data_IF_355824295370
#
_entry.id   IF_355824295370
#
_cell.length_a   1.000
_cell.length_b   1.000
_cell.length_c   1.000
_cell.angle_alpha   90.00
_cell.angle_beta   90.00
_cell.angle_gamma   90.00
#
_symmetry.space_group_name_H-M   'P 1'
#
loop_
_entity.id
_entity.type
_entity.pdbx_description
1 polymer ?
#
# COMPACT_ATOMS: atom_id res chain seq x y z
N UNK A 1 -0.22 -33.46 -13.26
CA UNK A 1 -0.68 -33.55 -11.72
C UNK A 1 -1.36 -32.73 -11.69
N UNK A 2 -2.75 -32.40 -11.34
CA UNK A 2 -3.78 -31.21 -10.41
C UNK A 2 -3.50 -31.77 -9.19
N UNK A 3 -2.67 -30.89 -8.50
CA UNK A 3 -2.93 -31.03 -6.74
C UNK A 3 -4.12 -30.19 -6.26
N UNK A 4 -4.76 -31.52 -5.74
CA UNK A 4 -6.11 -30.45 -5.26
C UNK A 4 -5.70 -29.84 -4.46
N UNK A 5 -5.85 -28.22 -4.24
CA UNK A 5 -5.75 -27.83 -2.94
C UNK A 5 -6.47 -28.18 -1.57
N UNK A 6 -5.92 -28.15 -0.63
CA UNK A 6 -6.47 -28.12 -0.06
C UNK A 6 -7.52 -26.84 0.95
N UNK A 7 -8.38 -27.10 1.11
CA UNK A 7 -9.31 -25.56 1.79
C UNK A 7 -9.02 -25.70 2.89
N UNK A 8 -8.49 -24.01 3.17
CA UNK A 8 -7.81 -23.63 4.55
C UNK A 8 -8.66 -24.25 5.68
N UNK A 9 -8.02 -24.40 6.88
CA UNK A 9 -8.93 -25.02 8.25
C UNK A 9 -10.14 -23.54 8.30
N UNK A 10 -11.49 -24.42 7.98
CA UNK A 10 -12.39 -23.39 8.66
C UNK A 10 -12.04 -23.47 10.04
N UNK A 11 -11.91 -22.07 10.63
CA UNK A 11 -11.83 -21.54 12.45
C UNK A 11 -13.50 -22.16 12.78
N UNK A 12 -13.62 -22.19 13.75
CA UNK A 12 -14.80 -22.49 14.56
C UNK A 12 -15.91 -21.75 14.23
N UNK A 13 -17.58 -22.19 13.24
CA UNK A 13 -18.45 -21.49 13.51
C UNK A 13 -18.92 -21.02 14.20
N UNK A 14 -18.72 -19.69 14.74
CA UNK A 14 -19.06 -19.18 15.85
C UNK A 14 -20.90 -19.00 15.32
N UNK A 15 -21.87 -19.44 15.81
CA UNK A 15 -22.86 -19.91 15.48
C UNK A 15 -23.25 -17.94 16.09
N UNK A 16 -23.28 -16.98 15.14
CA UNK A 16 -23.88 -15.70 15.45
C UNK A 16 -25.68 -15.75 15.95
N UNK A 17 -26.05 -15.53 17.00
CA UNK A 17 -27.26 -15.10 17.18
C UNK A 17 -28.28 -14.21 16.19
N UNK A 18 -27.30 -13.64 15.13
CA UNK A 18 -27.90 -12.85 14.67
C UNK A 18 -27.00 -12.47 13.42
N UNK A 19 -27.55 -12.13 12.01
CA UNK A 19 -26.84 -11.89 11.06
C UNK A 19 -25.75 -10.84 10.94
N UNK A 20 -25.14 -10.94 10.32
CA UNK A 20 -23.41 -9.56 10.73
C UNK A 20 -22.52 -10.08 9.24
N UNK A 21 -21.99 -8.87 8.73
CA UNK A 21 -20.94 -8.94 7.68
C UNK A 21 -20.70 -9.85 7.70
N UNK A 22 -19.63 -11.03 6.66
CA UNK A 22 -18.65 -11.21 6.18
C UNK A 22 -17.34 -10.67 6.35
N UNK A 23 -16.10 -11.02 7.51
CA UNK A 23 -15.12 -10.41 7.57
C UNK A 23 -13.93 -11.28 6.85
N UNK A 24 -13.43 -11.15 5.95
CA UNK A 24 -12.18 -12.24 5.59
C UNK A 24 -11.49 -11.82 6.15
N UNK A 25 -10.81 -12.96 5.80
CA UNK A 25 -8.84 -13.05 6.59
C UNK A 25 -8.28 -12.68 5.69
N UNK A 26 -7.19 -12.88 5.68
CA UNK A 26 -5.71 -12.80 4.16
C UNK A 26 -5.98 -14.15 4.04
N UNK A 27 -5.64 -15.53 4.96
CA UNK A 27 -6.06 -16.85 4.16
C UNK A 27 -6.78 -17.26 3.31
N UNK A 28 -7.80 -16.85 3.59
CA UNK A 28 -9.32 -16.56 2.99
C UNK A 28 -9.40 -15.68 1.61
N UNK A 29 -8.69 -14.68 1.52
CA UNK A 29 -8.83 -13.60 0.43
C UNK A 29 -8.09 -14.69 -0.59
N UNK A 30 -6.72 -14.80 -0.35
CA UNK A 30 -5.30 -15.55 -1.06
C UNK A 30 -6.02 -16.81 -1.42
N UNK A 31 -6.44 -17.71 -0.75
CA UNK A 31 -7.37 -19.13 -1.23
C UNK A 31 -8.21 -18.35 -2.12
N UNK A 32 -8.93 -17.31 -2.43
CA UNK A 32 -10.02 -17.12 -3.17
C UNK A 32 -9.56 -16.77 -4.86
N UNK A 33 -8.18 -15.95 -4.46
CA UNK A 33 -7.40 -15.56 -5.86
C UNK A 33 -6.84 -17.08 -6.60
N UNK A 34 -6.21 -18.25 -5.69
CA UNK A 34 -6.14 -19.39 -5.63
C UNK A 34 -6.98 -20.09 -6.44
N UNK A 35 -8.29 -19.30 -6.51
CA UNK A 35 -9.50 -20.18 -7.19
C UNK A 35 -10.10 -19.32 -8.44
N UNK A 36 -9.38 -18.48 -8.28
CA UNK A 36 -9.63 -17.52 -9.92
C UNK A 36 -10.05 -16.25 -9.59
N UNK A 37 -10.51 -16.43 -8.17
CA UNK A 37 -12.07 -15.69 -8.18
C UNK A 37 -12.05 -13.99 -8.57
N UNK A 38 -10.47 -13.86 -8.50
CA UNK A 38 -9.93 -12.28 -8.96
C UNK A 38 -9.32 -12.01 -10.16
N UNK A 39 -9.64 -12.78 -10.94
CA UNK A 39 -8.91 -13.09 -12.72
C UNK A 39 -9.38 -11.83 -13.36
N UNK A 40 -8.86 -11.23 -14.12
CA UNK A 40 -8.75 -9.64 -14.70
C UNK A 40 -9.00 -8.69 -13.79
N UNK A 41 -9.14 -8.74 -12.53
CA UNK A 41 -9.40 -7.20 -11.69
C UNK A 41 -8.60 -7.36 -10.83
N UNK A 42 -8.09 -6.37 -9.94
CA UNK A 42 -7.11 -6.05 -8.86
C UNK A 42 -7.93 -6.06 -7.84
N UNK A 43 -7.64 -6.86 -6.80
CA UNK A 43 -9.01 -6.89 -5.49
C UNK A 43 -7.50 -6.66 -4.41
N UNK A 44 -7.75 -5.93 -3.26
CA UNK A 44 -6.91 -6.07 -2.60
C UNK A 44 -7.75 -6.20 -0.88
N UNK A 45 -7.26 -6.76 0.04
CA UNK A 45 -8.09 -6.96 1.18
C UNK A 45 -7.73 -5.71 2.32
N UNK A 46 -8.85 -4.74 2.83
CA UNK A 46 -8.46 -3.89 4.05
C UNK A 46 -9.56 -4.34 4.88
N UNK A 47 -8.64 -4.68 6.07
CA UNK A 47 -9.87 -5.05 7.08
C UNK A 47 -11.08 -5.73 7.09
N UNK A 48 -10.77 -7.01 6.33
CA UNK A 48 -11.55 -7.97 5.65
C UNK A 48 -12.81 -7.64 4.86
N UNK A 49 -12.47 -6.52 4.00
CA UNK A 49 -13.16 -6.06 3.11
C UNK A 49 -12.44 -6.25 1.70
N UNK A 50 -13.17 -7.13 0.95
CA UNK A 50 -12.39 -7.19 -0.56
C UNK A 50 -12.42 -5.79 -1.71
N UNK A 51 -11.65 -4.88 -1.98
CA UNK A 51 -11.85 -3.46 -2.63
C UNK A 51 -11.30 -4.16 -4.12
N UNK A 52 -11.72 -4.09 -5.21
CA UNK A 52 -11.51 -3.36 -6.36
C UNK A 52 -10.62 -2.29 -6.78
N UNK A 53 -9.26 -2.32 -7.48
CA UNK A 53 -9.09 -0.89 -8.23
C UNK A 53 -9.67 -1.18 -9.46
N UNK A 54 -9.61 -0.06 -10.19
CA UNK A 54 -10.27 0.67 -11.31
C UNK A 54 -9.28 0.25 -12.09
N UNK A 55 -9.32 0.66 -13.54
CA UNK A 55 -8.17 0.50 -14.71
C UNK A 55 -7.39 1.85 -14.58
N UNK A 56 -6.26 1.95 -14.82
CA UNK A 56 -4.93 2.75 -14.29
C UNK A 56 -5.30 3.72 -15.70
N UNK A 57 -5.67 5.09 -15.08
CA UNK A 57 -5.57 6.33 -16.52
C UNK A 57 -4.35 6.54 -17.05
N UNK A 58 -3.55 7.31 -18.13
CA UNK A 58 -2.46 7.72 -18.63
C UNK A 58 -1.80 8.66 -17.61
N UNK A 59 -2.49 9.42 -17.02
CA UNK A 59 -1.79 10.62 -15.90
C UNK A 59 -1.37 9.51 -14.64
N UNK A 60 -2.17 8.39 -14.39
CA UNK A 60 -2.27 7.75 -12.98
C UNK A 60 -0.54 6.94 -13.43
N UNK A 61 -0.49 6.39 -14.90
CA UNK A 61 0.59 5.46 -15.35
C UNK A 61 1.74 6.34 -15.61
N UNK A 62 1.47 7.98 -15.97
CA UNK A 62 3.02 8.53 -16.00
C UNK A 62 3.21 9.08 -14.72
N UNK A 63 2.91 9.49 -13.70
CA UNK A 63 2.97 9.66 -12.38
C UNK A 63 3.46 8.38 -11.76
N UNK A 64 3.28 6.99 -11.89
CA UNK A 64 3.83 5.97 -11.27
C UNK A 64 5.09 5.59 -12.18
N UNK A 65 5.33 5.84 -13.79
CA UNK A 65 6.58 5.85 -14.14
C UNK A 65 8.02 6.70 -14.03
N UNK A 66 7.33 7.79 -13.57
CA UNK A 66 8.82 9.46 -12.79
C UNK A 66 8.42 8.91 -11.47
N UNK A 67 8.00 8.56 -10.56
CA UNK A 67 8.08 7.56 -9.05
C UNK A 67 9.08 6.74 -9.26
N UNK A 68 8.68 5.92 -10.12
CA UNK A 68 9.88 4.92 -10.63
C UNK A 68 11.14 4.87 -10.72
N UNK A 69 11.32 5.79 -11.96
CA UNK A 69 12.24 6.43 -12.27
C UNK A 69 13.01 7.23 -11.20
N UNK A 70 12.79 7.67 -10.14
CA UNK A 70 13.39 8.10 -9.15
C UNK A 70 13.92 7.23 -8.04
N UNK A 71 12.59 6.56 -8.00
CA UNK A 71 13.13 5.52 -6.59
C UNK A 71 13.85 4.31 -7.26
N UNK A 72 14.10 4.14 -8.18
CA UNK A 72 14.91 2.69 -8.86
C UNK A 72 16.40 2.87 -8.73
N UNK A 73 17.36 4.12 -8.44
CA UNK A 73 18.14 4.14 -8.65
C UNK A 73 18.89 4.45 -7.27
N UNK A 74 17.98 4.88 -6.05
CA UNK A 74 17.84 5.08 -4.51
C UNK A 74 17.66 3.95 -3.98
N UNK A 75 17.01 2.39 -4.31
CA UNK A 75 17.22 1.00 -3.54
C UNK A 75 17.45 0.15 -4.70
N UNK A 76 18.68 -0.03 -4.93
CA UNK A 76 19.12 -1.12 -5.81
C UNK A 76 18.58 -2.66 -5.53
N UNK A 77 18.97 -2.43 -4.61
CA UNK A 77 19.25 -4.20 -3.74
C UNK A 77 18.48 -3.74 -2.05
N UNK A 78 19.09 -3.29 -1.45
CA UNK A 78 18.98 -3.57 -0.19
C UNK A 78 19.01 -2.01 0.75
N UNK A 79 17.44 -1.44 0.91
CA UNK A 79 16.28 -1.64 0.58
C UNK A 79 15.86 -1.73 -0.98
N UNK A 80 14.84 -2.57 -1.08
CA UNK A 80 14.45 -2.42 -2.50
C UNK A 80 13.02 -1.64 -2.41
N UNK A 81 12.67 -1.40 -4.06
CA UNK A 81 11.90 -0.89 -4.43
C UNK A 81 10.92 -1.91 -5.09
N UNK A 82 9.63 -2.33 -4.21
CA UNK A 82 8.51 -2.91 -4.64
C UNK A 82 7.32 -2.31 -5.59
N UNK A 83 6.85 -2.45 -6.81
CA UNK A 83 5.74 -1.85 -7.59
C UNK A 83 4.65 -2.72 -8.03
N UNK A 84 3.31 -2.11 -6.92
CA UNK A 84 2.04 -2.75 -7.34
C UNK A 84 2.02 -4.35 -6.73
N UNK A 85 2.53 -4.24 -5.58
CA UNK A 85 2.60 -5.95 -5.29
C UNK A 85 2.65 -5.56 -3.34
N UNK A 86 1.74 -6.33 -2.37
CA UNK A 86 0.99 -6.72 -1.61
C UNK A 86 2.06 -6.51 -0.64
N UNK A 87 1.83 -6.06 0.47
CA UNK A 87 2.33 -5.86 1.62
C UNK A 87 1.02 -6.35 2.94
N UNK A 88 2.12 -7.17 4.04
CA UNK A 88 1.29 -7.67 4.89
C UNK A 88 1.13 -6.79 5.92
N UNK A 89 -0.06 -6.55 6.08
CA UNK A 89 -0.48 -5.34 7.05
C UNK A 89 -1.38 -5.95 7.82
N UNK A 90 -1.42 -7.13 8.42
CA UNK A 90 -2.09 -8.17 9.77
C UNK A 90 -2.94 -9.36 8.95
N UNK A 91 -3.84 -9.49 9.69
CA UNK A 91 -4.66 -10.75 9.62
C UNK A 91 -5.35 -11.04 8.49
N UNK A 92 -6.16 -9.36 8.16
CA UNK A 92 -7.23 -9.06 7.32
C UNK A 92 -7.43 -8.34 6.24
N UNK A 93 -5.80 -7.86 6.22
CA UNK A 93 -5.62 -6.36 5.75
C UNK A 93 -4.19 -6.76 5.07
N UNK A 94 -4.20 -6.54 3.69
CA UNK A 94 -3.24 -6.63 1.96
C UNK A 94 -3.76 -5.97 1.25
N UNK A 95 -2.89 -4.58 1.56
CA UNK A 95 -2.85 -3.32 -0.06
C UNK A 95 -1.97 -3.56 -0.60
N UNK A 96 -2.23 -3.27 -1.88
CA UNK A 96 -1.37 -3.22 -3.25
C UNK A 96 -0.77 -1.65 -3.49
N UNK A 97 0.07 -1.20 -2.79
CA UNK A 97 0.28 0.05 -2.88
C UNK A 97 1.56 0.18 -4.33
N UNK A 98 0.92 1.24 -4.60
CA UNK A 98 2.04 1.73 -5.89
C UNK A 98 3.57 1.41 -6.00
N UNK A 99 3.80 1.94 -4.98
CA UNK A 99 5.73 1.98 -4.17
C UNK A 99 5.28 1.32 -2.94
N UNK A 100 6.55 -0.08 -2.63
CA UNK A 100 6.66 0.44 -1.27
C UNK A 100 8.70 0.29 -1.14
N UNK A 101 9.32 0.65 -0.33
CA UNK A 101 10.93 0.67 -0.34
C UNK A 101 10.49 -0.01 1.09
N UNK A 102 11.60 -1.39 0.49
CA UNK A 102 10.88 -2.58 1.37
C UNK A 102 12.81 -2.91 1.93
N UNK A 103 12.70 -3.19 3.38
CA UNK A 103 13.74 -3.94 4.29
C UNK A 103 14.24 -4.98 2.81
N UNK A 104 15.75 -5.49 3.25
CA UNK A 104 16.33 -6.79 2.86
C UNK A 104 16.06 -6.87 1.16
N UNK A 105 16.37 -8.03 0.93
CA UNK A 105 16.39 -8.74 -0.87
C UNK A 105 15.63 -9.39 -1.22
N UNK A 106 15.14 -8.88 -2.21
CA UNK A 106 13.76 -9.54 -3.05
C UNK A 106 14.06 -10.63 -3.43
N UNK A 107 14.79 -12.07 -2.43
CA UNK A 107 14.62 -13.46 -2.37
C UNK A 107 14.43 -13.50 -1.07
N UNK A 108 14.09 -13.10 -0.15
CA UNK A 108 13.69 -12.78 1.38
C UNK A 108 12.11 -13.00 1.54
N UNK A 109 11.42 -12.11 0.18
CA UNK A 109 10.10 -12.30 0.03
C UNK A 109 9.45 -13.34 -0.87
N UNK A 110 10.21 -14.22 -1.02
CA UNK A 110 9.81 -15.65 -1.91
C UNK A 110 8.79 -15.98 -1.44
N UNK A 111 8.49 -16.47 -0.31
CA UNK A 111 7.46 -17.30 0.65
C UNK A 111 6.52 -16.51 1.34
N UNK A 112 6.69 -15.09 1.83
CA UNK A 112 5.50 -14.58 2.33
C UNK A 112 5.98 -12.69 2.03
N UNK A 113 4.65 -11.79 1.88
CA UNK A 113 4.90 -10.91 1.83
C UNK A 113 5.45 -9.50 3.28
N UNK A 114 6.19 -8.82 2.46
CA UNK A 114 6.83 -7.70 3.61
C UNK A 114 5.64 -7.45 4.37
N UNK A 115 5.91 -7.24 5.70
CA UNK A 115 5.13 -6.76 6.56
C UNK A 115 5.80 -5.17 7.35
N UNK A 116 6.96 -5.21 6.57
CA UNK A 116 7.82 -4.12 6.85
C UNK A 116 7.57 -2.95 5.44
N UNK A 117 7.96 -1.57 5.66
CA UNK A 117 8.37 -0.67 4.87
C UNK A 117 9.06 0.69 5.25
N UNK A 118 9.81 1.01 4.33
CA UNK A 118 10.42 2.22 4.68
C UNK A 118 9.98 3.28 4.45
N UNK A 119 9.35 3.24 3.62
CA UNK A 119 8.35 4.72 2.52
C UNK A 119 7.35 3.37 1.70
N UNK A 120 6.09 4.43 1.75
CA UNK A 120 4.98 3.35 0.71
C UNK A 120 4.80 4.95 0.09
N UNK A 121 4.59 4.73 -1.14
CA UNK A 121 3.96 5.53 -2.52
C UNK A 121 2.62 5.13 -2.90
N UNK A 122 1.52 6.15 -2.64
CA UNK A 122 0.19 5.91 -3.49
C UNK A 122 0.63 7.30 -5.06
N UNK A 123 0.33 7.02 -6.27
CA UNK A 123 -0.21 7.80 -7.07
C UNK A 123 -1.66 8.07 -7.10
N UNK A 124 -2.29 9.35 -6.59
CA UNK A 124 -3.41 9.51 -6.61
C UNK A 124 -4.25 10.13 -7.84
N UNK A 125 -4.98 9.99 -8.20
CA UNK A 125 -6.03 10.22 -9.56
C UNK A 125 -7.21 10.60 -9.55
N UNK A 126 -7.93 9.62 -9.31
CA UNK A 126 -9.29 9.60 -8.81
C UNK A 126 -9.56 9.22 -7.19
N UNK A 127 -8.31 8.34 -6.47
CA UNK A 127 -8.27 7.81 -5.11
C UNK A 127 -7.93 8.71 -3.73
N UNK A 128 -7.76 9.89 -4.39
CA UNK A 128 -7.41 10.79 -3.19
C UNK A 128 -8.16 10.97 -1.84
N UNK A 129 -8.96 11.15 -1.90
CA UNK A 129 -9.73 10.69 -0.47
C UNK A 129 -9.51 9.60 0.01
N UNK A 130 -9.45 7.97 -0.59
CA UNK A 130 -8.94 7.35 0.32
C UNK A 130 -7.97 6.48 0.57
N UNK A 131 -6.77 7.17 -0.18
CA UNK A 131 -5.51 7.22 -0.29
C UNK A 131 -5.03 8.11 1.40
N UNK A 132 -5.59 9.34 1.61
CA UNK A 132 -5.87 10.26 2.53
C UNK A 132 -6.26 9.76 3.78
N UNK A 133 -7.23 8.86 3.86
CA UNK A 133 -7.98 8.89 4.96
C UNK A 133 -7.57 7.04 5.27
N UNK A 134 -8.29 6.09 4.12
CA UNK A 134 -8.31 5.06 4.79
C UNK A 134 -7.13 4.46 4.34
N UNK A 135 -6.16 4.42 3.52
CA UNK A 135 -5.07 3.98 3.33
C UNK A 135 -4.06 4.45 4.27
N UNK A 136 -3.87 5.72 4.88
CA UNK A 136 -3.25 6.56 5.50
C UNK A 136 -3.34 5.96 7.18
N UNK A 137 -4.46 6.04 7.81
CA UNK A 137 -5.06 5.45 8.82
C UNK A 137 -4.35 3.52 8.90
N UNK A 138 -3.92 2.89 7.68
CA UNK A 138 -3.98 1.80 7.85
C UNK A 138 -2.35 1.67 7.80
N UNK A 139 -1.26 2.29 7.15
CA UNK A 139 0.00 2.51 7.20
C UNK A 139 0.37 2.65 8.18
N UNK A 140 -0.55 4.22 8.76
CA UNK A 140 0.13 4.72 10.39
C UNK A 140 0.10 3.37 11.52
N UNK A 141 -1.03 2.53 10.80
CA UNK A 141 -0.90 1.47 12.28
C UNK A 141 -0.25 0.57 11.85
N UNK A 142 0.06 0.17 10.37
CA UNK A 142 1.43 -0.90 10.46
C UNK A 142 2.62 -0.31 11.08
N UNK A 143 3.01 0.98 11.12
CA UNK A 143 3.93 1.58 11.70
C UNK A 143 4.60 1.50 10.71
N UNK A 144 4.32 2.10 9.25
CA UNK A 144 5.28 2.59 8.12
C UNK A 144 5.93 3.94 8.50
N UNK A 145 7.19 4.53 8.37
CA UNK A 145 7.73 5.40 8.84
C UNK A 145 7.02 6.62 8.28
N UNK A 146 7.00 6.34 6.63
CA UNK A 146 6.56 7.35 5.85
C UNK A 146 5.55 7.15 4.91
N UNK A 147 4.61 7.73 4.22
CA UNK A 147 3.75 7.63 3.48
C UNK A 147 3.70 9.02 2.77
N UNK A 148 3.87 8.66 1.40
CA UNK A 148 3.61 9.69 0.56
C UNK A 148 2.18 9.33 -0.30
N UNK A 149 1.48 11.05 -0.59
CA UNK A 149 0.15 10.17 -2.29
C UNK A 149 0.68 11.48 -2.95
N UNK A 150 1.34 11.28 -4.22
CA UNK A 150 1.09 12.20 -4.86
C UNK A 150 -0.06 12.63 -5.97
N UNK A 151 -0.58 13.86 -5.50
CA UNK A 151 -2.34 13.79 -6.07
C UNK A 151 -1.69 14.59 -7.21
N UNK A 152 -1.64 13.54 -8.41
CA UNK A 152 -1.95 14.45 -9.76
C UNK A 152 -2.84 15.05 -10.77
N UNK A 153 -3.81 15.13 -9.78
CA UNK A 153 -5.36 16.47 -10.13
C UNK A 153 -4.37 18.04 -9.52
N UNK A 154 -3.94 17.86 -8.00
CA UNK A 154 -4.06 18.81 -7.50
C UNK A 154 -2.63 19.21 -7.56
N UNK A 155 -1.60 18.23 -8.69
CA UNK A 155 -0.44 18.49 -8.50
C UNK A 155 0.89 19.20 -7.09
N UNK A 156 0.35 17.86 -6.02
CA UNK A 156 1.14 18.80 -4.87
C UNK A 156 1.79 16.89 -4.61
N UNK A 157 2.69 17.22 -3.73
CA UNK A 157 2.78 15.77 -2.68
C UNK A 157 2.37 15.90 -1.58
N UNK A 158 1.34 14.88 -0.50
CA UNK A 158 0.89 15.04 0.67
C UNK A 158 2.48 14.16 0.89
N UNK A 159 3.18 14.44 2.05
CA UNK A 159 3.93 13.95 3.06
C UNK A 159 3.62 13.93 4.34
N UNK A 160 3.35 12.07 4.87
CA UNK A 160 2.91 12.05 6.26
C UNK A 160 3.72 11.00 6.83
N UNK A 161 4.14 11.52 8.08
CA UNK A 161 5.75 10.97 8.91
C UNK A 161 4.74 10.94 10.04
N UNK A 162 5.44 10.43 11.17
CA UNK A 162 5.91 10.26 12.44
C UNK A 162 3.92 9.37 12.84
N UNK A 163 3.83 7.82 12.20
CA UNK A 163 3.04 7.24 12.57
C UNK A 163 2.97 6.70 14.22
N UNK A 164 1.41 6.97 14.62
CA UNK A 164 1.27 6.88 16.20
C UNK A 164 -0.08 7.75 16.26
N UNK A 165 -0.41 6.77 17.72
CA UNK A 165 -1.67 6.92 18.45
C UNK A 165 -2.37 8.27 18.64
N UNK A 166 -3.52 8.35 18.09
CA UNK A 166 -4.13 9.67 18.78
C UNK A 166 -4.79 9.74 19.95
N UNK A 167 -4.69 11.03 20.97
CA UNK A 167 -5.28 11.53 21.78
C UNK A 167 -6.59 10.82 22.30
N UNK A 168 -7.48 10.94 20.61
CA UNK A 168 -9.19 10.63 20.72
C UNK A 168 -9.06 9.08 20.48
N UNK A 169 -8.30 8.59 20.18
CA UNK A 169 -8.08 6.94 19.91
C UNK A 169 -7.84 6.76 18.35
N UNK A 170 -7.66 5.84 17.94
CA UNK A 170 -6.76 5.30 16.80
C UNK A 170 -5.71 5.44 16.14
N UNK A 171 -4.82 5.73 15.19
CA UNK A 171 -3.56 5.94 14.50
C UNK A 171 -3.63 6.63 13.37
N UNK A 172 -2.96 7.55 13.40
CA UNK A 172 -2.39 8.08 12.64
C UNK A 172 -1.42 8.80 12.03
N UNK A 173 -0.69 9.59 10.93
CA UNK A 173 0.58 10.15 10.79
C UNK A 173 0.29 11.39 11.86
N UNK A 174 1.49 11.90 12.47
CA UNK A 174 1.62 13.04 13.40
C UNK A 174 1.74 14.34 12.79
N UNK A 175 2.68 13.84 11.25
CA UNK A 175 3.20 14.84 10.96
C UNK A 175 2.96 14.75 9.75
N UNK A 176 1.96 16.02 8.66
CA UNK A 176 1.57 15.91 7.72
C UNK A 176 1.92 17.12 6.79
N UNK A 177 2.48 17.29 5.51
CA UNK A 177 3.12 18.39 5.00
C UNK A 177 2.34 17.98 3.40
N UNK A 178 1.85 18.96 2.91
CA UNK A 178 1.56 19.50 1.30
C UNK A 178 2.90 20.31 0.72
N UNK A 179 3.31 19.74 -0.57
CA UNK A 179 4.37 19.80 -1.10
C UNK A 179 4.11 20.59 -2.65
N UNK A 180 3.71 21.69 -2.79
CA UNK A 180 3.37 22.21 -4.68
C UNK A 180 4.45 21.76 -5.19
N UNK A 181 3.96 21.70 -6.87
CA UNK A 181 4.90 21.41 -7.88
C UNK A 181 6.60 22.14 -7.92
N UNK A 182 6.58 23.10 -7.17
CA UNK A 182 7.63 24.02 -7.11
C UNK A 182 8.55 23.52 -5.80
N UNK A 183 8.09 22.91 -5.06
CA UNK A 183 8.84 22.42 -4.38
C UNK A 183 9.63 20.69 -3.59
N UNK A 184 9.76 20.38 -3.36
CA UNK A 184 10.80 18.96 -3.08
C UNK A 184 10.73 18.57 -1.66
N UNK A 185 11.28 17.22 -2.30
CA UNK A 185 11.02 16.50 -0.86
C UNK A 185 12.13 15.60 -0.52
N UNK A 186 12.78 14.94 0.34
CA UNK A 186 13.89 13.83 0.49
C UNK A 186 12.81 12.67 1.17
N UNK A 187 13.32 11.73 0.87
CA UNK A 187 12.36 10.47 1.67
C UNK A 187 13.83 10.46 2.86
N UNK A 188 12.87 9.71 3.94
CA UNK A 188 13.33 9.11 5.44
C UNK A 188 14.50 8.36 4.82
N UNK A 189 14.25 7.06 4.15
CA UNK A 189 15.11 5.93 3.73
C UNK A 189 16.34 6.55 2.70
N UNK A 190 16.05 8.14 2.39
CA UNK A 190 17.50 8.13 1.25
C UNK A 190 17.73 9.77 1.71
N UNK A 191 18.50 9.93 2.87
CA UNK A 191 18.58 11.18 3.46
C UNK A 191 19.53 12.49 2.92
N UNK A 192 19.86 11.93 1.60
CA UNK A 192 21.06 12.29 0.90
C UNK A 192 19.98 12.93 -0.50
N UNK A 193 18.74 12.09 -1.13
CA UNK A 193 18.29 12.08 -2.12
C UNK A 193 17.12 12.89 -2.21
N UNK A 194 17.44 14.26 -3.27
CA UNK A 194 15.89 15.13 -3.18
C UNK A 194 15.52 14.89 -4.54
N UNK A 195 14.17 14.65 -4.34
CA UNK A 195 13.01 14.93 -5.84
C UNK A 195 12.26 16.19 -5.68
N UNK A 196 12.65 16.74 -7.42
CA UNK A 196 11.84 17.81 -7.00
C UNK A 196 10.13 17.60 -7.34
N UNK A 197 9.07 18.01 -7.15
CA UNK A 197 7.85 17.66 -7.03
C UNK A 197 7.06 17.49 -8.14
N UNK A 198 7.48 18.40 -9.12
CA UNK A 198 7.37 18.53 -10.51
C UNK A 198 8.11 17.29 -11.67
N UNK A 199 9.22 16.87 -11.10
CA UNK A 199 9.69 15.88 -11.80
C UNK A 199 8.63 14.29 -11.40
N UNK A 200 7.96 14.42 -10.21
CA UNK A 200 7.17 12.92 -10.00
C UNK A 200 5.98 12.98 -10.59
N UNK A 201 5.41 14.29 -11.29
CA UNK A 201 4.17 14.61 -11.60
C UNK A 201 4.40 14.12 -13.39
N UNK A 202 3.14 13.77 -13.98
CA UNK A 202 2.99 13.95 -14.94
C UNK A 202 2.31 14.88 -15.81
#
# INVERSE_FOLDING_TARGET
>A
MSALLTPPPVGPILRRSQPGQKRWTRKQFQYLGDLGLFEGCRAMLIRGEIWEEGPMDPPHATGVSNVLAYLFPLFPADPHVRVQMPLDCGADTEPHPDFAVVPGRRSDYSAAHPARAELVIEVADSSLQFDLTTKAELYATARFPEYWVLDVIGRELHVLRDPGPLAAGGTAYRDAQVIDATGSVTPLAAPTATARIADLLP
#
